data_IF_111400555570
#
_entry.id   IF_111400555570
#
_cell.length_a   1.000
_cell.length_b   1.000
_cell.length_c   1.000
_cell.angle_alpha   90.00
_cell.angle_beta   90.00
_cell.angle_gamma   90.00
#
_symmetry.space_group_name_H-M   'P 1'
#
loop_
_entity.id
_entity.type
_entity.pdbx_description
1 polymer ?
#
# COMPACT_ATOMS: atom_id res chain seq x y z
N UNK A 1 19.63 -23.48 62.07
CA UNK A 1 18.02 -23.34 62.04
C UNK A 1 17.50 -22.35 60.94
N UNK A 2 18.19 -21.30 61.13
CA UNK A 2 17.34 -20.25 60.15
C UNK A 2 17.86 -20.22 58.96
N UNK A 3 18.68 -20.64 58.11
CA UNK A 3 19.83 -20.84 57.09
C UNK A 3 18.87 -22.17 56.17
N UNK A 4 18.17 -22.97 56.80
CA UNK A 4 17.58 -24.29 56.02
C UNK A 4 16.53 -23.84 55.84
N UNK A 5 15.56 -23.06 56.80
CA UNK A 5 14.36 -22.13 56.33
C UNK A 5 14.34 -21.38 55.04
N UNK A 6 14.93 -20.77 54.77
CA UNK A 6 15.01 -19.69 53.52
C UNK A 6 15.02 -20.59 52.16
N UNK A 7 16.77 -21.47 52.41
CA UNK A 7 16.29 -22.31 51.06
C UNK A 7 15.10 -23.34 50.81
N UNK A 8 14.45 -23.69 52.40
CA UNK A 8 13.10 -24.68 51.86
C UNK A 8 12.33 -23.83 51.07
N UNK A 9 11.73 -22.33 51.97
CA UNK A 9 10.85 -21.19 51.18
C UNK A 9 11.19 -20.82 49.81
N UNK A 10 12.58 -20.72 49.49
CA UNK A 10 13.07 -21.01 48.07
C UNK A 10 12.47 -21.80 46.97
N UNK A 11 12.66 -23.00 47.77
CA UNK A 11 12.46 -24.53 46.83
C UNK A 11 10.84 -24.39 46.91
N UNK A 12 10.09 -24.36 47.78
CA UNK A 12 8.44 -24.26 47.70
C UNK A 12 8.47 -23.21 46.66
N UNK A 13 8.79 -21.98 47.17
CA UNK A 13 8.17 -20.60 46.15
C UNK A 13 9.01 -21.35 44.49
N UNK A 14 9.67 -22.17 43.95
CA UNK A 14 10.16 -22.55 42.97
C UNK A 14 9.33 -23.65 42.50
N UNK A 15 8.89 -24.46 43.29
CA UNK A 15 7.86 -25.89 43.56
C UNK A 15 6.67 -25.38 42.40
N UNK A 16 6.29 -24.25 43.80
CA UNK A 16 4.78 -23.83 43.40
C UNK A 16 4.34 -22.97 41.94
N UNK A 17 5.55 -22.11 41.64
CA UNK A 17 6.15 -21.42 39.96
C UNK A 17 6.11 -22.69 39.06
N UNK A 18 6.59 -23.84 39.23
CA UNK A 18 6.44 -24.65 38.31
C UNK A 18 5.38 -25.78 38.42
N UNK A 19 4.83 -26.05 39.43
CA UNK A 19 3.24 -26.19 39.29
C UNK A 19 1.85 -25.80 38.54
N UNK A 20 2.13 -24.37 39.28
CA UNK A 20 1.22 -23.28 38.48
C UNK A 20 1.98 -23.24 37.04
N UNK A 21 2.81 -23.37 36.39
CA UNK A 21 3.58 -23.02 35.33
C UNK A 21 2.56 -24.05 34.22
N UNK A 22 2.93 -25.65 34.86
CA UNK A 22 2.57 -26.96 34.52
C UNK A 22 1.32 -27.09 34.24
N UNK A 23 0.37 -26.33 35.40
CA UNK A 23 -1.21 -26.79 35.62
C UNK A 23 -1.78 -25.63 34.04
N UNK A 24 -1.09 -24.44 34.19
CA UNK A 24 -0.99 -23.87 33.16
C UNK A 24 -0.98 -24.47 31.52
N UNK A 25 0.19 -24.96 31.62
CA UNK A 25 0.53 -25.18 30.42
C UNK A 25 -0.41 -26.45 29.94
N UNK A 26 -1.38 -27.15 30.43
CA UNK A 26 -2.45 -28.52 30.31
C UNK A 26 -3.84 -27.50 29.92
N UNK A 27 -3.82 -26.42 30.24
CA UNK A 27 -4.86 -25.49 29.74
C UNK A 27 -4.69 -25.49 28.14
N UNK A 28 -5.87 -26.24 27.46
CA UNK A 28 -5.96 -26.34 26.37
C UNK A 28 -6.34 -24.49 25.67
N UNK A 29 -4.96 -24.04 24.99
CA UNK A 29 -5.42 -22.79 24.55
C UNK A 29 -6.72 -22.55 23.48
N UNK A 30 -8.11 -21.96 23.64
CA UNK A 30 -8.87 -21.73 22.72
C UNK A 30 -8.10 -20.88 21.25
N UNK A 31 -8.62 -21.00 20.17
CA UNK A 31 -8.77 -20.97 18.96
C UNK A 31 -8.66 -19.11 18.78
N UNK A 32 -7.61 -18.67 18.04
CA UNK A 32 -7.41 -16.92 18.28
C UNK A 32 -9.38 -16.93 17.17
N UNK A 33 -9.66 -15.62 17.87
CA UNK A 33 -11.28 -15.40 17.33
C UNK A 33 -10.79 -14.04 16.24
N UNK A 34 -9.93 -12.86 16.73
CA UNK A 34 -9.56 -12.17 16.23
C UNK A 34 -10.61 -10.86 16.14
N UNK A 35 -10.37 -9.73 16.53
CA UNK A 35 -11.31 -8.32 16.57
C UNK A 35 -11.10 -7.16 15.44
N UNK A 36 -12.03 -6.89 14.68
CA UNK A 36 -11.80 -5.64 13.80
C UNK A 36 -12.71 -4.55 14.66
N UNK A 37 -12.93 -3.24 13.60
CA UNK A 37 -13.44 -2.45 13.94
C UNK A 37 -14.93 -2.45 12.99
N UNK A 38 -15.60 -2.05 13.32
CA UNK A 38 -16.55 -2.52 12.44
C UNK A 38 -16.98 -1.75 11.13
N UNK A 39 -16.42 -0.60 10.87
CA UNK A 39 -16.05 -0.47 9.71
C UNK A 39 -14.77 -0.19 9.19
N UNK A 40 -14.34 -1.58 9.38
CA UNK A 40 -12.70 -1.37 8.74
C UNK A 40 -12.67 -1.40 7.37
N UNK A 41 -11.78 -0.43 6.80
CA UNK A 41 -11.31 0.02 5.17
C UNK A 41 -9.42 -1.15 5.04
N UNK A 42 -8.72 -1.01 6.21
CA UNK A 42 -7.99 -2.10 5.73
C UNK A 42 -7.73 -3.13 7.07
N UNK A 43 -7.26 -4.32 7.21
CA UNK A 43 -6.63 -5.31 8.52
C UNK A 43 -5.63 -5.77 7.81
N UNK A 44 -4.78 -5.87 8.34
CA UNK A 44 -3.76 -6.91 8.58
C UNK A 44 -3.49 -7.94 9.44
N UNK A 45 -3.47 -9.33 8.91
CA UNK A 45 -3.51 -10.68 10.07
C UNK A 45 -2.16 -11.20 9.81
N UNK A 46 -1.81 -11.80 11.06
CA UNK A 46 -0.39 -12.63 10.81
C UNK A 46 -1.21 -13.69 11.68
N UNK A 47 -0.82 -14.94 11.34
CA UNK A 47 -0.93 -15.98 11.62
C UNK A 47 0.07 -16.45 13.10
N UNK A 48 1.58 -16.02 12.61
CA UNK A 48 2.60 -16.15 13.58
C UNK A 48 3.53 -15.02 13.50
N UNK A 49 3.14 -14.03 13.71
CA UNK A 49 4.12 -12.52 13.74
C UNK A 49 5.18 -12.61 14.41
N UNK A 50 5.24 -13.19 14.90
CA UNK A 50 7.39 -13.44 15.38
C UNK A 50 7.74 -14.26 14.57
N UNK A 51 7.10 -15.40 14.17
CA UNK A 51 7.78 -15.97 12.68
C UNK A 51 8.21 -14.95 11.42
N UNK A 52 7.02 -14.23 11.01
CA UNK A 52 6.67 -13.63 9.73
C UNK A 52 8.14 -12.25 10.52
N UNK A 53 7.76 -12.20 11.26
CA UNK A 53 9.17 -10.24 11.80
C UNK A 53 10.36 -10.73 11.95
N UNK A 54 10.75 -12.15 12.17
CA UNK A 54 12.29 -13.28 12.29
C UNK A 54 12.31 -13.12 10.46
N UNK A 55 11.83 -13.92 10.05
CA UNK A 55 11.84 -13.96 8.32
C UNK A 55 12.01 -12.92 7.68
N UNK A 56 11.13 -11.76 7.94
CA UNK A 56 10.95 -10.61 7.22
C UNK A 56 12.73 -9.68 7.76
N UNK A 57 13.17 -9.77 8.78
CA UNK A 57 14.51 -9.17 9.31
C UNK A 57 15.72 -9.45 8.59
N UNK A 58 15.33 -10.90 8.13
CA UNK A 58 16.36 -11.53 7.29
C UNK A 58 16.70 -10.62 5.75
N UNK A 59 15.45 -10.24 5.34
CA UNK A 59 15.56 -9.87 4.10
C UNK A 59 16.35 -8.79 4.15
N UNK A 60 17.01 -7.81 3.23
CA UNK A 60 17.45 -6.43 2.95
C UNK A 60 16.72 -5.52 2.91
N UNK A 61 15.75 -5.84 2.13
CA UNK A 61 14.62 -4.83 2.01
C UNK A 61 13.84 -4.22 3.65
N UNK A 62 13.99 -5.36 4.44
CA UNK A 62 13.56 -5.31 5.91
C UNK A 62 14.15 -4.81 6.64
N UNK A 63 15.67 -5.13 6.41
CA UNK A 63 16.32 -4.21 7.50
C UNK A 63 16.51 -2.72 7.48
N UNK A 64 16.47 -2.62 6.04
CA UNK A 64 16.78 -1.01 5.64
C UNK A 64 14.73 -0.21 5.85
N UNK A 65 13.65 -1.18 5.60
CA UNK A 65 12.25 -1.01 6.60
C UNK A 65 12.44 -0.34 7.68
N UNK A 66 12.73 -1.51 8.47
CA UNK A 66 13.01 -1.54 9.96
C UNK A 66 13.17 -0.05 10.18
N UNK A 67 14.79 -0.28 9.82
CA UNK A 67 15.53 1.10 10.20
C UNK A 67 14.69 2.45 10.35
N UNK A 68 14.19 2.25 9.17
CA UNK A 68 13.02 3.98 8.85
C UNK A 68 11.88 3.71 9.47
N UNK A 69 10.86 2.52 9.22
CA UNK A 69 9.35 2.01 9.79
C UNK A 69 9.79 2.37 11.38
N UNK A 70 10.73 2.14 11.73
CA UNK A 70 10.90 2.16 13.43
C UNK A 70 10.73 3.15 14.29
N UNK A 71 11.18 4.61 13.51
CA UNK A 71 11.43 5.91 13.80
C UNK A 71 9.55 6.27 13.92
N UNK A 72 8.65 5.88 13.30
CA UNK A 72 7.32 5.99 13.39
C UNK A 72 6.62 5.23 14.63
N UNK A 73 6.54 4.32 13.76
CA UNK A 73 6.42 3.24 14.84
C UNK A 73 6.89 3.44 16.04
N UNK A 74 8.31 4.24 16.45
CA UNK A 74 8.85 4.62 17.25
C UNK A 74 7.66 4.26 18.87
N UNK A 75 6.90 5.52 18.74
CA UNK A 75 6.41 6.38 19.93
C UNK A 75 5.41 5.25 20.36
N UNK A 76 4.74 4.46 19.47
CA UNK A 76 3.84 3.05 19.64
C UNK A 76 4.56 1.97 20.13
N UNK A 77 5.84 1.49 20.10
CA UNK A 77 6.93 0.73 20.65
C UNK A 77 7.02 1.40 22.04
N UNK A 78 7.43 2.69 21.78
CA UNK A 78 7.90 3.58 23.30
C UNK A 78 6.70 3.47 24.53
N UNK A 79 5.58 3.67 24.41
CA UNK A 79 4.55 3.29 24.42
C UNK A 79 3.96 2.08 25.33
N UNK A 80 4.13 1.06 24.69
CA UNK A 80 3.94 0.32 24.91
C UNK A 80 4.89 -0.85 26.42
N UNK A 81 6.45 -0.48 25.72
CA UNK A 81 7.37 -0.12 26.38
C UNK A 81 7.69 0.06 28.02
N UNK A 82 7.01 1.56 28.00
CA UNK A 82 6.49 2.35 28.64
C UNK A 82 5.28 1.75 29.85
N UNK A 83 4.38 1.27 29.08
CA UNK A 83 3.17 0.65 30.24
C UNK A 83 3.66 -1.17 30.62
N UNK A 84 4.16 -1.74 29.73
CA UNK A 84 4.95 -3.07 29.87
C UNK A 84 5.77 -3.47 30.59
N UNK A 85 7.19 -2.50 30.32
CA UNK A 85 8.39 -2.55 30.36
C UNK A 85 9.08 -3.36 29.59
N UNK A 86 8.43 -3.87 28.47
CA UNK A 86 8.89 -5.07 27.60
C UNK A 86 9.26 -4.23 26.44
N UNK A 87 10.97 -4.69 26.12
CA UNK A 87 11.04 -4.56 25.11
C UNK A 87 10.72 -5.49 23.51
N UNK A 88 10.13 -5.02 22.27
CA UNK A 88 9.66 -6.20 21.67
C UNK A 88 10.64 -6.52 20.68
N UNK A 89 10.44 -7.55 20.68
CA UNK A 89 11.50 -8.75 20.01
C UNK A 89 10.97 -10.05 19.39
N UNK A 90 11.00 -10.24 18.44
CA UNK A 90 10.55 -11.16 17.57
C UNK A 90 10.12 -12.47 18.85
N UNK A 91 11.23 -12.56 19.84
CA UNK A 91 11.25 -13.81 20.92
C UNK A 91 10.22 -13.44 21.90
N UNK A 92 10.45 -12.04 22.28
CA UNK A 92 9.78 -11.25 23.33
C UNK A 92 8.41 -11.45 23.57
N UNK A 93 8.03 -10.71 21.93
CA UNK A 93 6.56 -11.14 21.56
C UNK A 93 5.93 -12.21 21.65
N UNK A 94 6.56 -13.29 21.22
CA UNK A 94 5.87 -14.48 21.47
C UNK A 94 5.52 -15.36 23.09
N UNK A 95 6.91 -14.51 23.65
CA UNK A 95 6.60 -15.09 25.11
C UNK A 95 5.09 -14.00 25.64
N UNK A 96 5.25 -12.69 25.11
CA UNK A 96 4.41 -11.94 26.20
C UNK A 96 3.28 -11.82 24.91
N UNK A 97 2.73 -11.23 24.02
CA UNK A 97 1.66 -11.09 23.14
C UNK A 97 1.41 -12.52 22.49
N UNK A 98 2.03 -13.49 22.04
CA UNK A 98 1.48 -14.53 21.60
C UNK A 98 1.96 -15.06 20.00
N UNK A 99 1.12 -15.32 19.51
CA UNK A 99 1.33 -15.65 18.00
C UNK A 99 0.54 -14.65 16.98
N UNK A 100 -0.71 -14.84 16.89
CA UNK A 100 -1.52 -14.19 15.95
C UNK A 100 -1.17 -12.41 16.53
N UNK A 101 -1.28 -11.83 15.30
CA UNK A 101 -1.22 -10.42 15.30
C UNK A 101 -2.77 -10.12 14.33
N UNK A 102 -3.58 -9.39 14.44
CA UNK A 102 -4.34 -8.51 13.71
C UNK A 102 -4.65 -6.92 13.96
N UNK A 103 -4.58 -6.31 13.18
CA UNK A 103 -4.66 -4.78 13.38
C UNK A 103 -5.29 -4.61 12.30
N UNK A 104 -6.27 -3.25 12.52
CA UNK A 104 -7.39 -2.91 11.44
C UNK A 104 -7.49 -1.42 11.35
N UNK A 105 -7.71 -0.76 10.54
CA UNK A 105 -8.07 0.92 10.63
C UNK A 105 -9.18 1.18 9.42
N UNK A 106 -9.47 2.07 10.21
CA UNK A 106 -11.02 2.73 9.74
C UNK A 106 -10.60 4.08 8.58
N UNK A 107 -11.62 4.62 8.14
CA UNK A 107 -11.30 5.87 7.54
C UNK A 107 -10.80 6.97 7.88
N UNK A 108 -11.47 7.15 9.62
CA UNK A 108 -11.10 8.02 10.11
C UNK A 108 -9.31 8.23 10.61
N UNK A 109 -8.59 7.08 10.81
CA UNK A 109 -7.41 6.89 10.99
C UNK A 109 -7.30 5.97 12.36
N UNK A 110 -8.40 5.98 12.73
CA UNK A 110 -8.66 4.75 14.00
C UNK A 110 -8.40 3.51 13.95
N UNK A 111 -7.25 3.28 15.04
CA UNK A 111 -6.58 1.73 14.55
C UNK A 111 -7.35 0.83 16.39
N UNK A 112 -6.69 -0.58 15.32
CA UNK A 112 -7.59 -1.54 16.37
C UNK A 112 -6.30 -3.08 16.27
N UNK A 113 -5.87 -2.87 17.34
CA UNK A 113 -4.49 -4.11 17.74
C UNK A 113 -5.15 -4.97 18.37
N UNK A 114 -5.63 -6.47 18.03
CA UNK A 114 -6.27 -7.70 18.55
C UNK A 114 -4.89 -8.92 18.48
N UNK A 115 -4.40 -8.69 20.08
CA UNK A 115 -3.35 -10.27 20.22
C UNK A 115 -4.24 -10.88 21.34
N UNK A 116 -3.47 -12.11 20.83
CA UNK A 116 -3.67 -13.19 22.18
C UNK A 116 -2.48 -13.27 23.00
N UNK A 117 -2.36 -12.62 23.92
CA UNK A 117 -1.42 -12.90 25.14
C UNK A 117 -1.51 -14.41 25.64
N UNK A 118 0.14 -14.55 25.91
CA UNK A 118 0.24 -15.90 26.16
C UNK A 118 -0.02 -15.83 28.02
N UNK A 119 -0.54 -16.78 28.47
CA UNK A 119 0.06 -17.18 29.93
C UNK A 119 0.75 -16.54 31.13
N UNK A 120 1.73 -16.22 30.48
CA UNK A 120 3.05 -15.73 31.15
C UNK A 120 2.91 -14.38 31.17
N UNK A 121 1.95 -13.64 30.36
CA UNK A 121 2.10 -12.27 30.36
C UNK A 121 0.64 -11.88 30.97
N UNK A 122 -0.53 -12.88 31.34
CA UNK A 122 -1.51 -12.90 32.00
C UNK A 122 -1.16 -12.85 33.60
N UNK A 123 -0.07 -13.78 34.14
CA UNK A 123 0.81 -14.09 35.36
C UNK A 123 1.40 -12.60 35.39
N UNK A 124 1.86 -12.13 34.65
CA UNK A 124 2.55 -10.81 35.16
C UNK A 124 1.51 -9.71 35.44
N UNK A 125 0.33 -9.42 34.78
CA UNK A 125 -0.40 -8.87 35.11
C UNK A 125 -1.62 -9.44 36.27
N UNK A 126 -1.66 -10.67 36.57
CA UNK A 126 -1.95 -10.99 38.38
C UNK A 126 -2.17 -9.99 39.12
N UNK A 127 -1.35 -9.77 39.55
CA UNK A 127 -1.09 -8.66 40.80
C UNK A 127 -1.46 -7.24 40.72
N UNK A 128 -2.28 -7.20 39.40
CA UNK A 128 -3.15 -5.88 39.04
C UNK A 128 -4.23 -5.55 38.77
N UNK A 129 -5.44 -6.41 38.53
CA UNK A 129 -6.85 -6.53 38.61
C UNK A 129 -7.59 -7.66 38.50
N UNK A 130 -8.97 -7.65 38.89
CA UNK A 130 -9.68 -8.38 38.18
C UNK A 130 -9.82 -8.30 36.67
N UNK A 131 -9.30 -9.13 35.45
CA UNK A 131 -9.61 -9.21 34.33
C UNK A 131 -11.14 -8.45 34.21
N UNK A 132 -11.60 -7.20 33.85
CA UNK A 132 -12.81 -6.77 33.52
C UNK A 132 -12.82 -6.38 32.32
N UNK A 133 -13.77 -6.74 31.51
CA UNK A 133 -14.05 -6.24 30.29
C UNK A 133 -14.55 -4.89 29.94
N UNK A 134 -13.69 -4.03 30.95
CA UNK A 134 -13.98 -2.67 31.18
C UNK A 134 -12.46 -2.11 30.42
N UNK A 135 -12.88 -1.03 29.38
CA UNK A 135 -11.94 0.34 29.11
C UNK A 135 -10.84 0.69 30.13
N UNK A 136 -10.06 0.53 29.86
CA UNK A 136 -8.72 0.61 30.64
C UNK A 136 -7.76 1.62 29.76
N UNK A 137 -7.40 2.96 30.46
CA UNK A 137 -6.53 3.87 29.84
C UNK A 137 -4.90 3.85 30.49
N UNK A 138 -4.47 3.63 29.34
CA UNK A 138 -2.57 3.66 29.25
C UNK A 138 -1.60 4.45 28.76
N UNK A 139 -1.14 5.43 29.27
CA UNK A 139 -0.20 5.87 28.31
C UNK A 139 -1.23 6.68 27.21
N UNK A 140 -0.69 6.73 25.69
CA UNK A 140 -1.65 7.25 25.21
C UNK A 140 -2.62 6.24 24.27
N UNK A 141 -2.82 5.27 24.94
CA UNK A 141 -3.51 3.92 24.10
C UNK A 141 -4.74 3.62 25.55
N UNK A 142 -5.58 2.92 24.67
CA UNK A 142 -7.14 2.13 25.34
C UNK A 142 -6.55 0.66 25.42
N UNK A 143 -7.25 -0.07 26.48
CA UNK A 143 -7.10 -1.45 26.33
C UNK A 143 -8.54 -1.95 26.91
N UNK A 144 -8.83 -3.15 26.01
CA UNK A 144 -10.27 -3.74 26.83
C UNK A 144 -9.57 -5.55 26.54
N UNK A 145 -9.57 -5.86 27.76
CA UNK A 145 -9.99 -7.39 27.67
C UNK A 145 -11.32 -8.39 27.41
N UNK A 146 -11.40 -8.86 25.97
CA UNK A 146 -12.79 -9.44 25.53
C UNK A 146 -12.23 -10.72 25.14
N UNK A 147 -12.64 -11.17 26.59
CA UNK A 147 -11.73 -13.28 26.68
C UNK A 147 -10.71 -13.09 26.84
N UNK A 148 -10.35 -14.24 26.15
CA UNK A 148 -8.86 -14.29 25.92
C UNK A 148 -7.76 -13.67 25.16
N UNK A 149 -8.52 -12.42 24.69
CA UNK A 149 -7.46 -11.60 23.57
C UNK A 149 -7.46 -10.28 23.91
N UNK A 150 -6.56 -9.50 23.83
CA UNK A 150 -6.30 -8.03 24.28
C UNK A 150 -6.57 -7.30 23.39
N UNK A 151 -7.41 -6.04 23.74
CA UNK A 151 -7.66 -5.07 21.96
C UNK A 151 -7.14 -3.65 22.82
N UNK A 152 -6.28 -3.32 21.62
CA UNK A 152 -5.59 -1.70 22.22
C UNK A 152 -6.24 -0.91 20.73
N UNK A 153 -6.26 -0.16 21.33
CA UNK A 153 -7.04 1.35 20.51
C UNK A 153 -6.71 2.73 20.70
N UNK A 154 -6.40 3.47 19.65
CA UNK A 154 -5.87 4.67 19.96
C UNK A 154 -7.06 5.43 20.36
N UNK A 155 -8.72 5.15 20.52
CA UNK A 155 -9.63 5.82 21.01
C UNK A 155 -10.30 4.72 21.75
N UNK A 156 -11.00 5.33 22.89
CA UNK A 156 -11.92 4.39 23.52
C UNK A 156 -13.82 4.27 23.07
N UNK A 157 -13.90 4.89 22.25
CA UNK A 157 -15.20 4.28 21.24
C UNK A 157 -15.22 3.34 20.27
N UNK A 158 -13.66 3.44 19.55
CA UNK A 158 -13.15 1.83 18.86
C UNK A 158 -13.42 0.81 19.51
N UNK A 159 -12.81 0.75 20.78
CA UNK A 159 -13.10 -0.45 21.75
C UNK A 159 -14.64 -0.96 22.08
N UNK A 160 -15.34 -0.13 21.33
CA UNK A 160 -17.40 -0.91 22.02
C UNK A 160 -17.82 -0.91 20.47
N UNK A 161 -17.01 -0.69 19.76
CA UNK A 161 -17.63 -1.13 18.39
C UNK A 161 -16.55 -2.17 17.61
N UNK A 162 -16.20 -3.05 17.87
CA UNK A 162 -15.56 -4.10 17.57
C UNK A 162 -16.61 -5.48 17.38
N UNK A 163 -16.58 -5.80 16.31
CA UNK A 163 -16.50 -6.86 15.80
C UNK A 163 -15.89 -8.04 15.37
N UNK A 164 -16.23 -9.26 15.21
CA UNK A 164 -15.41 -10.93 15.00
C UNK A 164 -14.93 -10.59 13.75
N UNK A 165 -13.62 -10.86 13.63
CA UNK A 165 -12.67 -10.80 12.52
C UNK A 165 -13.31 -12.51 11.65
N UNK A 166 -14.04 -12.21 10.58
CA UNK A 166 -15.07 -14.23 9.75
C UNK A 166 -13.90 -14.22 9.09
N UNK A 167 -12.99 -13.46 8.58
CA UNK A 167 -11.95 -13.98 7.05
C UNK A 167 -10.65 -14.43 7.75
N UNK A 168 -10.38 -15.59 8.85
CA UNK A 168 -9.08 -15.99 8.89
C UNK A 168 -9.03 -16.98 7.91
N UNK A 169 -7.89 -16.74 7.20
CA UNK A 169 -7.37 -17.75 6.42
C UNK A 169 -7.25 -19.32 6.57
N UNK A 170 -7.86 -20.16 5.87
CA UNK A 170 -8.05 -21.53 6.03
C UNK A 170 -6.64 -22.39 5.95
N UNK A 171 -5.33 -21.72 5.67
CA UNK A 171 -4.13 -22.25 4.91
C UNK A 171 -3.11 -21.00 5.29
N UNK A 172 -2.85 -21.34 6.62
CA UNK A 172 -1.92 -20.13 7.38
C UNK A 172 -0.30 -20.70 6.91
N UNK A 173 0.45 -20.19 6.12
CA UNK A 173 1.86 -20.13 6.63
C UNK A 173 2.29 -19.08 7.43
N UNK A 174 2.80 -19.85 8.36
CA UNK A 174 3.85 -18.91 9.50
C UNK A 174 4.45 -17.66 9.02
N UNK A 175 4.66 -17.86 7.94
CA UNK A 175 5.49 -16.25 7.29
C UNK A 175 4.66 -15.32 6.42
N UNK A 176 3.75 -15.29 6.25
CA UNK A 176 2.73 -15.12 5.75
C UNK A 176 1.80 -13.43 6.66
N UNK A 177 1.56 -12.49 6.20
CA UNK A 177 1.19 -11.60 6.32
C UNK A 177 -0.13 -11.16 5.48
N UNK A 178 -1.87 -11.55 5.74
CA UNK A 178 -2.76 -11.53 4.91
C UNK A 178 -3.22 -9.86 5.28
N UNK A 179 -3.17 -9.41 4.03
CA UNK A 179 -3.73 -7.93 3.64
C UNK A 179 -5.19 -8.22 3.38
N UNK A 180 -6.37 -7.17 4.18
CA UNK A 180 -7.42 -7.04 3.10
C UNK A 180 -7.95 -5.76 3.35
N UNK A 181 -8.56 -5.46 2.09
CA UNK A 181 -8.92 -3.95 1.97
C UNK A 181 -10.70 -3.93 1.76
N UNK A 182 -10.95 -3.49 3.08
CA UNK A 182 -12.50 -3.39 3.07
C UNK A 182 -13.44 -2.98 2.06
N UNK A 183 -14.79 -2.25 1.88
CA UNK A 183 -16.09 -2.33 1.28
C UNK A 183 -15.93 -1.81 -0.11
N UNK A 184 -15.14 -0.59 -0.43
CA UNK A 184 -14.99 -0.34 -1.95
C UNK A 184 -14.30 -0.90 -2.91
N UNK A 185 -13.03 -1.76 -2.04
CA UNK A 185 -12.14 -2.31 -2.71
C UNK A 185 -11.63 -4.36 -2.12
N UNK A 186 -12.46 -4.85 -2.72
CA UNK A 186 -12.50 -6.70 -2.68
C UNK A 186 -11.55 -6.99 -2.67
N UNK A 187 -10.52 -6.55 -2.02
CA UNK A 187 -9.21 -7.08 -2.27
C UNK A 187 -8.49 -7.64 -1.10
N UNK A 188 -7.94 -9.27 -1.44
CA UNK A 188 -7.02 -9.92 -0.51
C UNK A 188 -5.75 -9.93 -1.06
N UNK A 189 -4.54 -9.38 0.14
CA UNK A 189 -3.06 -9.89 -0.76
C UNK A 189 -2.62 -10.75 0.55
N UNK A 190 -1.62 -11.43 -0.02
CA UNK A 190 -0.70 -12.61 1.19
C UNK A 190 0.78 -12.01 1.10
N UNK A 191 1.77 -11.27 1.79
CA UNK A 191 3.13 -10.98 1.45
C UNK A 191 3.38 -12.54 2.43
N UNK A 192 4.33 -12.99 1.94
CA UNK A 192 5.04 -14.01 1.95
C UNK A 192 6.43 -13.31 2.17
N UNK A 193 7.36 -14.12 3.27
CA UNK A 193 8.29 -13.31 3.82
C UNK A 193 9.27 -14.62 3.76
N UNK A 194 9.28 -15.93 2.90
CA UNK A 194 10.20 -16.57 2.66
C UNK A 194 10.68 -16.83 1.33
N UNK A 195 11.95 -16.63 1.48
CA UNK A 195 12.53 -16.85 -0.05
C UNK A 195 12.38 -15.19 -1.12
N UNK A 196 12.86 -14.04 -0.26
CA UNK A 196 12.38 -13.42 -1.06
C UNK A 196 10.94 -12.54 -0.82
N UNK A 197 10.54 -11.31 -0.26
CA UNK A 197 9.33 -11.02 -0.19
C UNK A 197 8.43 -11.39 -1.37
N UNK A 198 7.43 -12.55 -1.43
CA UNK A 198 6.59 -12.61 -2.29
C UNK A 198 4.87 -12.25 -2.24
N UNK A 199 4.19 -11.75 -3.08
CA UNK A 199 3.14 -10.81 -2.89
C UNK A 199 1.98 -11.80 -4.07
N UNK A 200 1.10 -12.73 -3.25
CA UNK A 200 -0.05 -12.98 -3.87
C UNK A 200 -1.27 -12.20 -3.18
N UNK A 201 -2.28 -11.94 -4.65
CA UNK A 201 -3.57 -11.42 -3.94
C UNK A 201 -4.68 -11.69 -5.19
N UNK A 202 -5.68 -11.50 -4.75
CA UNK A 202 -7.04 -11.32 -5.52
C UNK A 202 -7.73 -10.11 -5.61
N UNK A 203 -8.03 -9.48 -6.45
CA UNK A 203 -8.70 -8.56 -6.40
C UNK A 203 -9.92 -8.66 -7.23
N UNK A 204 -11.24 -7.69 -6.61
CA UNK A 204 -12.49 -8.86 -7.05
C UNK A 204 -12.78 -7.36 -7.94
N UNK A 205 -13.30 -7.28 -9.21
CA UNK A 205 -13.64 -6.64 -9.97
C UNK A 205 -15.59 -6.81 -10.63
N UNK A 206 -16.44 -5.46 -10.05
CA UNK A 206 -17.80 -5.18 -10.87
C UNK A 206 -17.84 -5.46 -11.88
N UNK A 207 -16.69 -5.23 -12.63
CA UNK A 207 -16.86 -5.50 -14.38
C UNK A 207 -16.51 -6.57 -14.87
N UNK A 208 -16.97 -6.99 -16.27
CA UNK A 208 -16.06 -8.29 -17.13
C UNK A 208 -14.81 -7.88 -17.25
N UNK A 209 -14.01 -9.10 -17.28
CA UNK A 209 -12.77 -9.20 -17.53
C UNK A 209 -12.57 -8.91 -19.15
N UNK A 210 -12.15 -7.81 -18.94
CA UNK A 210 -11.83 -7.01 -20.50
C UNK A 210 -11.64 -7.98 -21.44
N UNK A 211 -12.59 -7.61 -22.32
CA UNK A 211 -12.10 -8.00 -24.59
C UNK A 211 -10.65 -7.47 -24.48
N UNK A 212 -10.61 -6.00 -23.63
CA UNK A 212 -9.26 -4.86 -23.82
C UNK A 212 -8.33 -5.96 -23.48
N UNK A 213 -8.32 -6.50 -22.64
CA UNK A 213 -6.72 -7.05 -21.93
C UNK A 213 -5.74 -7.56 -22.98
N UNK A 214 -6.53 -8.12 -24.39
CA UNK A 214 -5.55 -8.51 -25.50
C UNK A 214 -5.33 -7.08 -26.23
N UNK A 215 -5.54 -6.28 -25.84
CA UNK A 215 -5.40 -4.64 -26.59
C UNK A 215 -4.11 -4.20 -25.63
N UNK A 216 -4.09 -4.58 -24.80
CA UNK A 216 -2.97 -4.21 -23.67
C UNK A 216 -1.61 -4.71 -23.65
N UNK A 217 -2.09 -5.96 -24.77
CA UNK A 217 -0.67 -7.38 -23.90
C UNK A 217 0.52 -6.78 -25.04
N UNK A 218 0.99 -5.91 -25.11
CA UNK A 218 1.52 -4.75 -26.17
C UNK A 218 2.37 -4.13 -25.30
N UNK A 219 1.55 -3.72 -24.47
CA UNK A 219 2.49 -2.76 -23.43
C UNK A 219 3.24 -3.23 -21.86
N UNK A 220 2.55 -4.85 -21.96
CA UNK A 220 2.81 -5.53 -21.30
C UNK A 220 4.46 -6.07 -21.34
N UNK A 221 5.10 -6.03 -20.09
CA UNK A 221 6.89 -6.31 -20.35
C UNK A 221 7.56 -4.73 -20.97
N UNK A 222 7.05 -3.76 -21.32
CA UNK A 222 8.15 -2.67 -21.70
C UNK A 222 8.94 -2.07 -20.15
N UNK A 223 9.69 -1.13 -20.34
CA UNK A 223 10.16 -0.38 -19.34
C UNK A 223 9.98 0.44 -18.76
N UNK A 224 8.24 0.71 -19.60
CA UNK A 224 7.89 1.95 -18.69
C UNK A 224 7.59 1.68 -17.06
N UNK A 225 7.68 2.89 -16.38
CA UNK A 225 7.82 2.69 -14.94
C UNK A 225 6.67 2.31 -14.46
N UNK A 226 5.57 2.34 -14.98
CA UNK A 226 4.72 1.53 -14.50
C UNK A 226 3.06 2.09 -15.68
N UNK A 227 2.77 0.55 -15.89
CA UNK A 227 1.32 0.21 -16.30
C UNK A 227 0.52 -0.25 -15.31
N UNK A 228 -0.59 0.48 -15.70
CA UNK A 228 -1.92 0.63 -14.65
C UNK A 228 -3.28 0.00 -15.34
N UNK A 229 -3.43 -1.45 -15.51
CA UNK A 229 -4.57 -1.82 -15.73
C UNK A 229 -5.91 -0.91 -15.22
N UNK A 230 -7.19 -0.78 -15.75
CA UNK A 230 -7.94 -0.28 -15.33
C UNK A 230 -7.96 1.07 -14.20
N UNK A 231 -7.98 2.07 -14.64
CA UNK A 231 -8.10 3.41 -13.78
C UNK A 231 -9.19 3.54 -12.97
N UNK A 232 -9.17 2.72 -11.74
CA UNK A 232 -9.82 3.42 -10.26
C UNK A 232 -8.69 3.88 -9.69
N UNK A 233 -7.86 3.51 -10.20
CA UNK A 233 -6.03 4.04 -9.23
C UNK A 233 -6.29 5.45 -8.59
N UNK A 234 -6.73 6.05 -9.82
CA UNK A 234 -7.19 7.39 -9.04
C UNK A 234 -8.41 7.75 -8.54
N UNK A 235 -9.44 6.96 -9.01
CA UNK A 235 -10.52 6.85 -7.90
C UNK A 235 -10.42 6.21 -6.70
N UNK A 236 -9.46 5.60 -6.44
CA UNK A 236 -8.87 4.92 -5.16
C UNK A 236 -8.00 6.21 -4.44
N UNK A 237 -7.10 6.91 -4.93
CA UNK A 237 -6.55 8.02 -4.58
C UNK A 237 -7.56 9.52 -4.09
N UNK A 238 -8.62 9.38 -4.92
CA UNK A 238 -9.91 10.48 -4.85
C UNK A 238 -11.12 10.09 -3.82
N UNK A 239 -10.46 8.55 -3.68
CA UNK A 239 -11.43 7.98 -2.72
C UNK A 239 -11.27 8.46 -1.15
N UNK A 240 -11.87 9.26 -0.72
CA UNK A 240 -11.63 9.95 0.64
C UNK A 240 -11.36 9.11 2.20
N UNK A 241 -12.13 7.41 1.27
CA UNK A 241 -11.30 6.65 2.59
C UNK A 241 -9.87 6.24 2.63
N UNK A 242 -9.50 5.74 1.47
CA UNK A 242 -7.90 5.23 1.23
C UNK A 242 -7.32 6.38 0.89
N UNK A 243 -7.30 7.45 0.34
CA UNK A 243 -6.69 9.10 1.04
C UNK A 243 -6.61 9.26 2.87
N UNK A 244 -7.61 9.04 3.35
CA UNK A 244 -7.49 9.08 4.70
C UNK A 244 -6.80 8.25 5.74
N UNK A 245 -7.45 6.61 5.27
CA UNK A 245 -6.46 5.08 5.83
C UNK A 245 -5.23 5.86 5.06
N UNK A 246 -4.49 5.95 4.25
CA UNK A 246 -2.88 6.21 3.72
C UNK A 246 -2.67 7.42 4.63
N UNK A 247 -2.88 8.69 4.53
CA UNK A 247 -3.14 9.86 5.77
C UNK A 247 -2.84 9.22 7.23
N UNK A 248 -3.21 8.21 7.86
CA UNK A 248 -2.85 8.17 8.96
C UNK A 248 -1.56 7.24 8.97
N UNK A 249 -1.57 6.27 7.69
CA UNK A 249 -0.47 5.25 7.54
C UNK A 249 0.98 6.49 7.89
N UNK A 250 0.72 7.35 6.61
CA UNK A 250 1.88 7.90 6.46
C UNK A 250 1.93 9.69 6.97
N UNK A 251 2.52 10.29 7.72
CA UNK A 251 2.28 11.76 8.18
C UNK A 251 1.52 12.83 6.92
N UNK A 252 0.76 13.38 7.01
CA UNK A 252 0.27 14.33 6.18
C UNK A 252 1.64 15.09 5.94
N UNK A 253 2.51 15.51 6.69
CA UNK A 253 3.49 16.56 6.00
C UNK A 253 4.15 15.67 4.87
N UNK A 254 3.95 14.37 4.90
CA UNK A 254 4.87 13.59 3.55
C UNK A 254 4.36 14.19 2.73
N UNK A 255 2.77 13.94 2.43
CA UNK A 255 1.87 14.07 1.47
C UNK A 255 1.37 15.29 0.83
N UNK A 256 1.90 16.16 1.49
CA UNK A 256 1.11 17.45 1.67
C UNK A 256 1.87 18.16 0.58
N UNK A 257 3.58 17.77 -0.20
CA UNK A 257 3.68 18.20 -1.29
C UNK A 257 2.93 17.63 -2.58
N UNK A 258 2.82 16.41 -2.26
CA UNK A 258 2.05 15.52 -3.60
C UNK A 258 0.59 16.44 -3.57
N UNK A 259 -0.22 16.66 -2.70
CA UNK A 259 -1.44 17.81 -2.98
C UNK A 259 -1.20 18.93 -3.22
N UNK A 260 -0.03 19.98 -3.06
CA UNK A 260 0.08 20.83 -3.25
C UNK A 260 0.78 21.09 -4.47
N UNK A 261 1.27 19.93 -5.28
CA UNK A 261 1.84 19.73 -6.75
C UNK A 261 0.81 19.68 -7.44
N UNK A 262 -0.41 18.72 -7.26
CA UNK A 262 -1.79 18.47 -7.62
C UNK A 262 -2.58 19.27 -7.80
N UNK A 263 -2.47 20.52 -6.80
CA UNK A 263 -2.94 21.87 -6.81
C UNK A 263 -2.54 22.93 -7.80
N UNK A 264 -1.29 22.65 -8.06
CA UNK A 264 -0.51 23.47 -9.44
C UNK A 264 -1.23 23.52 -10.57
N UNK A 265 -2.43 22.44 -10.85
CA UNK A 265 -2.59 21.56 -12.36
C UNK A 265 -4.63 22.62 -12.18
N UNK A 266 -4.78 22.90 -10.77
CA UNK A 266 -5.67 23.14 -10.53
C UNK A 266 -6.34 24.71 -11.50
N UNK A 267 -7.48 24.52 -12.00
CA UNK A 267 -8.00 25.81 -12.79
C UNK A 267 -7.36 25.61 -14.58
N UNK A 268 -6.10 24.76 -14.54
CA UNK A 268 -5.68 24.47 -15.65
C UNK A 268 -6.51 24.14 -16.97
N UNK A 269 -5.96 23.97 -18.05
CA UNK A 269 -6.36 22.97 -19.11
C UNK A 269 -6.10 21.66 -18.81
N UNK A 270 -5.03 21.40 -18.47
CA UNK A 270 -5.01 19.77 -18.08
C UNK A 270 -6.38 19.42 -17.01
N UNK A 271 -6.86 20.32 -15.56
CA UNK A 271 -7.39 19.65 -14.77
C UNK A 271 -8.79 19.53 -15.40
N UNK A 272 -9.31 20.68 -16.70
CA UNK A 272 -10.56 20.54 -17.72
C UNK A 272 -10.41 19.31 -18.48
N UNK A 273 -9.58 18.80 -19.31
CA UNK A 273 -9.36 17.41 -19.95
C UNK A 273 -9.62 16.57 -19.03
N UNK A 274 -9.12 16.14 -17.51
CA UNK A 274 -9.36 15.45 -16.95
C UNK A 274 -10.59 14.82 -16.28
N UNK A 275 -11.43 16.31 -15.89
CA UNK A 275 -12.83 16.39 -15.96
C UNK A 275 -13.30 16.07 -16.45
N UNK A 276 -13.33 15.91 -17.91
CA UNK A 276 -14.21 15.91 -18.96
C UNK A 276 -13.60 14.45 -19.58
N UNK A 277 -12.95 14.24 -19.17
CA UNK A 277 -11.92 11.95 -19.86
C UNK A 277 -12.71 11.33 -18.53
N UNK A 278 -13.40 11.90 -17.20
CA UNK A 278 -13.69 11.55 -16.09
C UNK A 278 -15.22 11.28 -16.69
N UNK A 279 -16.00 12.54 -16.58
CA UNK A 279 -17.08 12.54 -16.79
C UNK A 279 -17.48 11.86 -18.00
N UNK A 280 -17.29 11.23 -19.13
CA UNK A 280 -17.20 10.86 -20.18
C UNK A 280 -17.30 9.00 -20.12
N UNK A 281 -16.23 8.77 -18.68
CA UNK A 281 -15.92 7.57 -18.56
C UNK A 281 -15.33 6.83 -19.15
N UNK A 282 -14.27 8.01 -19.72
CA UNK A 282 -13.35 7.38 -20.81
C UNK A 282 -12.18 6.75 -20.08
N UNK A 283 -11.93 7.30 -18.76
CA UNK A 283 -10.61 6.47 -17.68
C UNK A 283 -10.95 5.35 -17.03
N UNK A 284 -12.57 4.84 -16.98
CA UNK A 284 -13.25 3.98 -16.73
C UNK A 284 -12.15 2.61 -16.94
N UNK A 285 -12.18 2.38 -18.25
CA UNK A 285 -11.20 1.10 -18.70
C UNK A 285 -9.73 1.87 -19.62
N UNK A 286 -9.10 2.76 -19.14
CA UNK A 286 -7.95 3.25 -19.66
C UNK A 286 -6.57 2.78 -18.54
N UNK A 287 -5.47 2.42 -19.47
CA UNK A 287 -4.42 2.03 -18.92
C UNK A 287 -3.36 3.61 -18.88
N UNK A 288 -2.51 3.50 -17.80
CA UNK A 288 -1.69 4.55 -17.28
C UNK A 288 -0.16 3.95 -17.63
N UNK A 289 0.17 4.92 -18.13
CA UNK A 289 1.57 4.58 -18.59
C UNK A 289 2.34 6.02 -17.88
N UNK A 290 3.20 5.22 -16.76
CA UNK A 290 3.96 6.42 -15.73
C UNK A 290 5.55 6.26 -16.28
N UNK A 291 6.05 7.24 -16.95
CA UNK A 291 7.48 7.11 -17.56
C UNK A 291 8.92 7.93 -16.47
N UNK A 292 8.13 9.02 -15.75
CA UNK A 292 9.07 9.39 -14.45
C UNK A 292 9.05 10.85 -14.48
N UNK A 293 9.65 11.71 -14.53
CA UNK A 293 9.85 13.36 -14.65
C UNK A 293 10.55 13.57 -15.54
N UNK A 294 10.39 14.74 -16.46
CA UNK A 294 10.91 15.67 -17.43
C UNK A 294 12.44 16.33 -16.88
N UNK A 295 13.11 16.09 -17.20
CA UNK A 295 14.41 17.38 -17.14
C UNK A 295 14.68 18.19 -18.04
N UNK A 296 13.83 18.33 -18.53
CA UNK A 296 14.05 19.68 -19.72
C UNK A 296 13.41 20.84 -18.84
N UNK A 297 12.38 21.06 -17.98
CA UNK A 297 12.23 21.78 -17.06
C UNK A 297 12.79 22.24 -15.96
N UNK A 298 12.96 23.32 -15.05
CA UNK A 298 13.58 23.51 -14.26
C UNK A 298 11.88 23.26 -12.94
N UNK A 299 10.60 22.75 -13.27
CA UNK A 299 9.82 22.34 -12.46
C UNK A 299 9.50 20.79 -13.06
N UNK A 300 9.83 19.74 -11.92
CA UNK A 300 9.53 18.37 -12.32
C UNK A 300 7.74 18.20 -12.77
N UNK A 301 8.17 18.53 -13.72
CA UNK A 301 6.77 18.19 -14.27
C UNK A 301 6.73 16.22 -14.99
N UNK A 302 5.81 16.12 -14.67
CA UNK A 302 5.56 14.28 -14.94
C UNK A 302 4.99 14.15 -16.08
N UNK A 303 6.10 13.19 -16.28
CA UNK A 303 5.78 12.30 -17.83
C UNK A 303 5.04 11.16 -17.48
N UNK A 304 3.85 10.95 -18.41
CA UNK A 304 2.99 9.93 -18.53
C UNK A 304 2.47 9.93 -19.16
N UNK A 305 1.37 9.29 -19.88
CA UNK A 305 0.76 8.26 -21.10
C UNK A 305 -0.42 7.96 -20.20
N UNK A 306 -1.86 7.72 -21.51
CA UNK A 306 -2.75 7.10 -21.18
C UNK A 306 -3.25 6.40 -22.41
N UNK A 307 -3.82 5.49 -22.40
CA UNK A 307 -4.56 4.97 -23.79
C UNK A 307 -6.13 4.58 -22.98
N UNK A 308 -7.32 4.75 -23.90
CA UNK A 308 -8.38 4.32 -24.11
C UNK A 308 -9.12 4.26 -24.74
N UNK A 309 -10.31 3.46 -24.58
CA UNK A 309 -11.05 2.61 -25.15
C UNK A 309 -11.68 3.94 -26.53
N UNK A 310 -11.75 3.90 -27.38
CA UNK A 310 -12.44 5.02 -28.25
C UNK A 310 -13.03 4.12 -29.46
N UNK A 311 -14.32 4.47 -30.28
CA UNK A 311 -14.23 3.53 -31.31
C UNK A 311 -13.75 3.92 -32.50
N UNK A 312 -14.03 5.67 -32.91
CA UNK A 312 -13.61 6.31 -33.67
C UNK A 312 -12.43 7.43 -33.81
N UNK A 313 -11.39 6.70 -34.63
CA UNK A 313 -10.27 7.21 -35.00
C UNK A 313 -9.93 9.17 -35.75
N UNK A 314 -11.44 9.34 -35.54
CA UNK A 314 -11.14 10.84 -36.24
C UNK A 314 -11.13 12.10 -34.53
N UNK A 315 -9.79 12.56 -34.98
CA UNK A 315 -9.56 13.28 -33.38
C UNK A 315 -10.64 14.64 -33.13
N UNK A 316 -10.75 15.08 -34.49
CA UNK A 316 -12.32 16.10 -34.62
C UNK A 316 -13.19 15.88 -33.51
N UNK A 317 -13.57 14.52 -34.13
CA UNK A 317 -14.62 13.93 -33.12
C UNK A 317 -14.21 14.21 -31.32
N UNK A 318 -13.40 13.28 -31.39
CA UNK A 318 -12.78 13.08 -29.94
C UNK A 318 -12.84 14.49 -29.45
N UNK A 319 -12.70 15.60 -29.94
CA UNK A 319 -12.65 17.04 -29.43
C UNK A 319 -13.67 17.59 -29.19
N UNK A 320 -14.27 17.45 -29.90
CA UNK A 320 -16.00 17.60 -29.98
C UNK A 320 -16.49 17.39 -29.02
N UNK A 321 -16.15 15.70 -28.08
CA UNK A 321 -17.16 14.99 -27.61
C UNK A 321 -16.57 15.64 -26.35
N UNK A 322 -15.64 15.86 -26.49
CA UNK A 322 -14.43 16.60 -25.12
C UNK A 322 -14.75 17.90 -24.57
N UNK A 323 -14.97 18.73 -25.49
CA UNK A 323 -15.58 19.95 -25.91
C UNK A 323 -14.47 20.57 -25.29
N UNK A 324 -13.57 20.15 -26.31
CA UNK A 324 -11.85 20.97 -26.12
C UNK A 324 -11.60 21.90 -27.18
N UNK A 325 -11.28 22.79 -27.35
CA UNK A 325 -10.98 24.08 -28.30
C UNK A 325 -9.45 23.76 -28.40
N UNK A 326 -8.77 22.83 -28.21
CA UNK A 326 -7.37 23.24 -28.82
C UNK A 326 -6.67 22.57 -29.99
N UNK A 327 -5.80 24.01 -30.72
CA UNK A 327 -5.20 24.19 -31.95
C UNK A 327 -4.41 22.17 -31.70
N UNK A 328 -4.42 21.22 -33.02
CA UNK A 328 -3.66 20.50 -32.96
C UNK A 328 -3.48 20.58 -34.60
N UNK A 329 -2.14 19.61 -34.36
CA UNK A 329 -1.38 19.44 -35.59
C UNK A 329 -1.39 17.98 -36.04
N UNK A 330 -0.98 17.69 -37.23
CA UNK A 330 -1.04 16.23 -37.63
C UNK A 330 0.78 15.91 -37.61
N UNK A 331 1.03 15.48 -37.16
CA UNK A 331 2.21 14.40 -36.77
C UNK A 331 3.08 12.76 -37.17
N UNK A 332 3.60 12.82 -37.65
CA UNK A 332 4.03 10.81 -38.01
C UNK A 332 5.00 10.48 -37.04
N UNK A 333 4.13 9.69 -36.03
CA UNK A 333 4.96 8.65 -35.22
C UNK A 333 5.44 7.54 -35.45
N UNK A 334 6.68 7.43 -35.88
CA UNK A 334 7.28 6.38 -37.13
C UNK A 334 6.32 5.60 -38.12
N UNK A 335 5.95 4.49 -38.28
CA UNK A 335 4.63 4.12 -38.47
C UNK A 335 2.82 4.00 -38.12
N UNK A 336 2.70 5.36 -37.06
CA UNK A 336 1.42 5.87 -36.90
C UNK A 336 1.46 7.35 -37.34
N UNK A 337 0.28 7.21 -38.00
CA UNK A 337 -0.35 8.96 -38.39
C UNK A 337 -0.94 9.14 -36.64
N UNK A 338 -0.59 10.31 -36.05
CA UNK A 338 -1.30 11.02 -35.43
C UNK A 338 -1.21 12.72 -34.97
N UNK A 339 -1.27 12.93 -33.95
CA UNK A 339 -1.70 14.29 -33.56
C UNK A 339 -0.68 15.21 -32.29
N UNK A 340 -0.22 16.50 -32.80
CA UNK A 340 0.26 17.11 -31.48
C UNK A 340 -0.39 17.92 -30.85
N UNK A 341 -1.07 18.47 -29.59
CA UNK A 341 -1.60 19.14 -29.29
C UNK A 341 -1.23 19.84 -28.05
N UNK A 342 -0.62 21.04 -28.65
CA UNK A 342 0.55 21.99 -27.26
C UNK A 342 -0.71 22.07 -25.74
N UNK A 343 -0.29 21.86 -24.79
CA UNK A 343 -0.86 22.27 -23.62
C UNK A 343 -0.21 22.93 -22.71
N UNK A 344 -0.15 24.18 -22.52
CA UNK A 344 0.36 24.76 -21.13
C UNK A 344 1.78 25.07 -21.89
N UNK A 345 1.67 26.19 -22.38
CA UNK A 345 2.84 27.11 -22.48
C UNK A 345 4.42 26.05 -23.48
N UNK A 346 3.37 25.40 -24.08
CA UNK A 346 4.66 24.22 -24.73
C UNK A 346 5.38 23.17 -23.41
N UNK A 347 5.28 23.05 -22.21
CA UNK A 347 5.67 22.42 -21.39
C UNK A 347 5.29 21.26 -21.02
N UNK A 348 3.81 21.11 -21.58
CA UNK A 348 3.25 19.64 -21.80
C UNK A 348 2.73 19.60 -23.18
N UNK A 349 3.02 18.53 -24.12
CA UNK A 349 2.35 18.35 -25.32
C UNK A 349 1.38 17.46 -25.69
N UNK A 350 0.26 17.11 -26.02
CA UNK A 350 -0.55 15.81 -25.50
C UNK A 350 0.17 15.23 -26.98
N UNK A 351 0.67 14.06 -27.25
CA UNK A 351 1.39 14.07 -28.38
C UNK A 351 0.17 12.70 -28.23
N UNK A 352 -0.70 12.15 -29.74
CA UNK A 352 -1.62 11.09 -29.82
C UNK A 352 -1.35 10.67 -31.22
N UNK A 353 -2.20 9.38 -30.46
CA UNK A 353 -1.76 8.28 -31.90
C UNK A 353 -3.43 7.15 -31.25
N UNK A 354 -4.18 7.31 -32.74
CA UNK A 354 -4.80 5.90 -32.89
C UNK A 354 -4.40 4.49 -32.86
N UNK A 355 -4.68 3.47 -32.13
CA UNK A 355 -4.17 2.46 -31.75
C UNK A 355 -5.19 1.32 -31.15
N UNK A 356 -5.40 0.33 -32.16
CA UNK A 356 -6.12 -1.08 -31.30
C UNK A 356 -7.96 -0.27 -31.06
N UNK A 357 -8.62 0.92 -31.41
CA UNK A 357 -9.95 1.27 -31.79
C UNK A 357 -10.18 1.55 -29.93
N UNK A 358 -8.78 2.70 -30.28
CA UNK A 358 -8.22 3.73 -28.63
C UNK A 358 -7.53 4.38 -28.79
N UNK A 359 -7.50 5.30 -27.87
CA UNK A 359 -6.03 6.73 -28.03
C UNK A 359 -5.23 6.44 -27.30
N UNK A 360 -3.82 6.42 -27.75
CA UNK A 360 -3.04 6.87 -26.75
C UNK A 360 -2.77 8.39 -26.88
N UNK A 361 -2.76 8.98 -25.27
CA UNK A 361 -2.60 10.12 -25.14
C UNK A 361 -1.16 10.13 -23.89
N UNK A 362 0.38 10.97 -24.95
CA UNK A 362 1.15 10.77 -23.86
C UNK A 362 1.18 12.41 -23.42
N UNK A 363 1.90 12.97 -22.38
CA UNK A 363 2.25 14.32 -22.03
C UNK A 363 3.27 15.23 -22.36
N UNK A 364 4.61 14.40 -23.44
CA UNK A 364 5.72 14.38 -23.94
C UNK A 364 5.55 13.77 -25.07
N UNK A 365 6.00 14.23 -26.65
CA UNK A 365 6.92 13.80 -27.34
C UNK A 365 7.73 12.79 -27.35
N UNK A 366 8.72 12.85 -26.48
CA UNK A 366 9.51 11.69 -25.95
C UNK A 366 9.03 10.34 -26.02
N UNK A 367 8.01 10.40 -25.02
CA UNK A 367 7.00 9.23 -24.53
C UNK A 367 6.68 8.82 -25.74
N UNK A 368 5.88 9.44 -26.22
CA UNK A 368 5.05 8.88 -27.54
C UNK A 368 5.80 8.04 -28.20
N UNK A 369 7.25 8.82 -28.87
CA UNK A 369 8.27 8.07 -29.47
C UNK A 369 8.84 6.93 -29.15
N UNK A 370 8.73 6.48 -27.80
CA UNK A 370 9.15 5.49 -27.07
C UNK A 370 8.36 4.33 -27.18
N UNK A 371 7.09 4.92 -27.02
CA UNK A 371 5.59 3.82 -26.63
C UNK A 371 5.23 3.88 -28.29
N UNK A 372 5.57 4.20 -28.97
CA UNK A 372 5.16 4.01 -30.81
C UNK A 372 6.22 2.99 -31.17
N UNK A 373 7.59 3.12 -30.73
CA UNK A 373 8.55 2.30 -31.25
C UNK A 373 8.02 0.41 -30.29
N UNK A 374 8.10 0.52 -29.15
CA UNK A 374 7.41 -0.44 -28.41
C UNK A 374 6.18 -1.10 -29.34
N UNK A 375 5.48 -0.50 -29.76
CA UNK A 375 4.39 -1.08 -30.37
C UNK A 375 4.69 -1.67 -32.20
N UNK A 376 5.38 -1.14 -32.16
CA UNK A 376 6.35 -1.84 -33.56
C UNK A 376 7.07 -2.81 -32.97
N UNK A 377 7.80 -2.91 -32.35
CA UNK A 377 8.19 -4.09 -32.04
C UNK A 377 7.76 -4.96 -31.58
N UNK A 378 6.58 -4.92 -30.58
CA UNK A 378 5.90 -5.50 -30.08
C UNK A 378 4.33 -6.71 -30.71
N UNK A 379 5.11 -6.30 -32.56
CA UNK A 379 4.07 -7.34 -33.28
C UNK A 379 4.22 -8.51 -33.49
N UNK A 380 4.98 -9.13 -33.32
CA UNK A 380 5.17 -10.46 -33.00
C UNK A 380 5.62 -11.77 -31.26
N UNK A 381 4.29 -12.19 -31.34
CA UNK A 381 3.72 -13.23 -30.55
C UNK A 381 3.88 -12.96 -29.33
N UNK A 382 3.62 -12.62 -27.99
CA UNK A 382 3.79 -13.64 -26.80
C UNK A 382 2.79 -13.90 -26.44
N UNK A 383 1.69 -15.17 -26.34
CA UNK A 383 0.73 -15.32 -25.25
C UNK A 383 1.27 -15.77 -23.82
N UNK A 384 2.11 -14.55 -23.17
CA UNK A 384 2.81 -14.63 -21.77
C UNK A 384 1.50 -13.29 -20.78
N UNK A 385 1.96 -14.06 -19.61
CA UNK A 385 0.55 -13.52 -18.95
C UNK A 385 1.55 -11.83 -18.43
N UNK A 386 0.41 -10.97 -18.40
CA UNK A 386 0.37 -9.66 -18.48
C UNK A 386 1.36 -9.41 -17.15
N UNK A 387 2.53 -8.96 -17.01
CA UNK A 387 3.90 -8.55 -16.24
C UNK A 387 3.39 -6.90 -16.36
N UNK A 388 2.92 -6.83 -15.06
CA UNK A 388 3.32 -5.03 -14.12
C UNK A 388 4.86 -5.17 -14.22
N UNK A 389 5.27 -3.81 -14.38
CA UNK A 389 6.78 -3.46 -13.61
C UNK A 389 6.39 -2.14 -13.15
N UNK A 390 6.40 -1.98 -12.09
CA UNK A 390 5.92 -1.00 -10.63
C UNK A 390 7.66 -0.24 -10.50
N UNK A 391 8.38 0.31 -11.30
CA UNK A 391 9.82 0.99 -9.91
C UNK A 391 9.97 1.72 -9.57
N UNK A 392 9.73 1.36 -8.17
CA UNK A 392 9.78 2.09 -6.64
C UNK A 392 10.92 2.78 -6.76
N UNK A 393 12.28 2.53 -7.19
CA UNK A 393 13.24 3.11 -6.75
C UNK A 393 13.36 4.53 -7.80
N UNK A 394 12.65 4.76 -9.39
CA UNK A 394 12.28 5.96 -9.98
C UNK A 394 11.42 6.42 -8.90
N UNK A 395 9.98 5.50 -9.54
CA UNK A 395 8.83 6.64 -8.75
C UNK A 395 9.62 7.63 -7.15
N UNK A 396 10.77 7.08 -6.60
CA UNK A 396 10.87 7.89 -5.16
C UNK A 396 11.55 8.86 -5.57
N UNK A 397 12.49 8.27 -6.73
CA UNK A 397 13.55 9.66 -6.74
C UNK A 397 12.74 10.64 -7.55
N UNK A 398 11.85 10.73 -8.75
CA UNK A 398 10.64 11.12 -8.52
C UNK A 398 9.85 12.08 -7.62
N UNK A 399 9.32 11.53 -6.59
CA UNK A 399 8.76 12.46 -5.57
C UNK A 399 9.51 13.33 -5.07
N UNK A 400 10.46 12.90 -4.91
CA UNK A 400 12.06 13.68 -4.41
C UNK A 400 11.85 14.39 -4.85
N UNK A 401 12.34 15.09 -6.38
CA UNK A 401 12.55 16.04 -7.35
C UNK A 401 10.84 17.25 -6.87
N UNK A 402 10.30 16.11 -7.17
CA UNK A 402 8.53 17.28 -6.51
C UNK A 402 8.67 17.89 -4.95
N UNK A 403 8.95 16.97 -4.39
CA UNK A 403 9.10 17.39 -2.78
C UNK A 403 10.20 18.82 -3.01
N UNK A 404 11.09 18.64 -3.42
CA UNK A 404 12.47 19.51 -3.12
C UNK A 404 11.77 20.73 -4.19
N UNK A 405 11.70 20.29 -5.11
CA UNK A 405 11.11 21.48 -5.56
C UNK A 405 9.82 22.47 -4.72
N UNK A 406 8.66 21.71 -4.79
CA UNK A 406 8.25 22.22 -3.29
C UNK A 406 8.48 23.08 -2.27
N UNK A 407 9.48 22.65 -1.72
CA UNK A 407 10.13 23.03 -0.49
C UNK A 407 10.96 24.28 -1.22
N UNK A 408 11.76 24.29 -2.45
CA UNK A 408 12.43 25.73 -2.94
C UNK A 408 11.47 26.13 -3.64
N UNK A 409 10.42 26.28 -3.65
CA UNK A 409 9.16 27.40 -4.45
C UNK A 409 8.57 27.98 -2.99
N UNK A 410 9.12 27.36 -1.32
CA UNK A 410 8.25 27.88 -0.93
C UNK A 410 6.66 28.02 -0.65
N UNK A 411 6.37 26.36 -1.23
CA UNK A 411 5.09 26.24 -1.34
C UNK A 411 4.32 25.42 -0.03
N UNK A 412 5.56 24.97 0.98
CA UNK A 412 5.73 24.14 2.34
C UNK A 412 5.87 24.93 3.03
N UNK A 413 4.67 25.47 4.15
CA UNK A 413 4.58 26.28 5.51
C UNK A 413 5.81 26.26 6.57
N UNK A 414 7.11 26.18 6.28
CA UNK A 414 7.96 26.24 7.58
C UNK A 414 8.71 24.92 7.23
N UNK A 415 8.95 24.49 5.97
CA UNK A 415 10.03 23.46 5.65
C UNK A 415 11.12 24.41 4.51
N UNK A 416 11.84 24.43 4.24
CA UNK A 416 12.41 24.29 3.10
C UNK A 416 13.21 22.94 2.45
N UNK A 417 14.58 22.99 2.00
CA UNK A 417 14.98 22.37 0.78
C UNK A 417 15.58 20.92 1.91
N UNK A 418 16.11 21.45 2.83
CA UNK A 418 17.48 21.02 4.01
C UNK A 418 16.17 19.97 4.35
N UNK A 419 15.44 20.99 5.17
CA UNK A 419 14.68 20.51 6.00
C UNK A 419 13.57 19.03 5.42
N UNK A 420 13.07 19.52 4.08
CA UNK A 420 12.44 18.35 3.39
C UNK A 420 13.61 17.24 2.61
N UNK A 421 14.77 17.58 2.50
CA UNK A 421 15.58 16.05 1.84
C UNK A 421 15.70 15.61 3.68
N UNK A 422 16.69 16.17 4.70
CA UNK A 422 15.78 15.49 5.45
C UNK A 422 14.76 14.67 6.32
N UNK A 423 13.61 14.80 5.74
CA UNK A 423 12.14 14.41 5.89
C UNK A 423 12.12 13.46 4.92
N UNK A 424 12.28 13.24 3.86
CA UNK A 424 12.36 12.29 2.88
C UNK A 424 13.45 11.42 2.26
N UNK A 425 14.96 11.74 2.85
CA UNK A 425 15.65 10.70 2.49
C UNK A 425 15.75 9.50 3.01
N UNK A 426 14.96 9.32 4.11
CA UNK A 426 14.81 8.11 4.90
C UNK A 426 14.16 7.11 3.76
N UNK A 427 12.95 7.87 3.41
CA UNK A 427 12.08 7.21 3.15
C UNK A 427 12.16 6.62 1.44
N UNK A 428 13.41 7.89 0.74
CA UNK A 428 13.91 7.80 -0.38
C UNK A 428 14.95 6.37 -0.44
N UNK A 429 15.60 6.06 0.72
CA UNK A 429 16.51 5.01 0.66
C UNK A 429 15.88 4.05 0.64
N UNK A 430 14.81 3.65 1.26
CA UNK A 430 13.79 2.48 1.56
C UNK A 430 13.15 1.92 0.68
N UNK A 431 12.16 3.15 0.07
CA UNK A 431 11.51 2.68 -1.83
C UNK A 431 13.07 2.22 -2.68
N UNK A 432 14.34 3.04 -2.70
CA UNK A 432 15.46 2.65 -4.08
C UNK A 432 15.59 0.64 -3.59
N UNK A 433 15.82 0.74 -2.12
CA UNK A 433 15.73 -0.56 -1.78
C UNK A 433 14.99 -1.74 -1.90
N UNK A 434 13.53 -1.59 -2.27
CA UNK A 434 12.47 -2.08 -2.73
C UNK A 434 12.81 -2.84 -4.33
N UNK A 435 13.09 -1.48 -4.63
CA UNK A 435 13.61 -1.98 -6.34
C UNK A 435 12.20 -2.00 -7.39
N UNK A 436 12.28 -2.64 -8.08
CA UNK A 436 11.24 -2.96 -8.95
C UNK A 436 10.13 -3.72 -8.57
N UNK A 437 8.96 -3.74 -8.23
CA UNK A 437 7.89 -4.63 -8.35
C UNK A 437 7.34 -5.07 -9.38
N UNK A 438 7.48 -6.80 -10.38
CA UNK A 438 6.90 -7.60 -10.57
C UNK A 438 5.74 -8.02 -10.45
N UNK A 439 4.36 -7.90 -10.89
CA UNK A 439 3.24 -8.14 -10.80
C UNK A 439 2.70 -8.70 -12.18
N UNK A 440 2.51 -10.20 -12.10
CA UNK A 440 1.93 -10.88 -12.88
C UNK A 440 0.40 -10.82 -12.90
N UNK A 441 -0.86 -10.53 -13.35
CA UNK A 441 -1.80 -10.81 -13.77
C UNK A 441 -2.49 -11.96 -14.16
N UNK A 442 -3.58 -12.71 -13.57
CA UNK A 442 -3.70 -13.65 -14.27
C UNK A 442 -5.46 -13.36 -14.01
N UNK A 443 -6.29 -13.66 -15.17
CA UNK A 443 -7.88 -13.37 -15.14
C UNK A 443 -8.50 -14.35 -14.73
N UNK A 444 -9.01 -14.47 -13.54
CA UNK A 444 -9.89 -15.78 -13.29
C UNK A 444 -12.11 -15.14 -13.34
N UNK A 445 -12.20 -16.16 -14.01
CA UNK A 445 -13.91 -16.36 -14.36
C UNK A 445 -14.39 -17.16 -13.63
N UNK A 446 -15.06 -16.68 -12.18
CA UNK A 446 -15.75 -17.19 -11.15
C UNK A 446 -17.38 -17.19 -11.98
N UNK A 447 -17.91 -18.09 -11.56
CA UNK A 447 -19.19 -17.79 -11.91
C UNK A 447 -20.18 -16.75 -11.06
N UNK A 448 -20.06 -15.70 -10.35
CA UNK A 448 -20.75 -15.08 -9.73
C UNK A 448 -19.56 -14.08 -9.32
N UNK A 449 -18.44 -13.57 -9.50
CA UNK A 449 -17.37 -12.19 -9.54
C UNK A 449 -16.54 -12.38 -10.34
N UNK A 450 -15.84 -11.43 -10.97
CA UNK A 450 -14.59 -11.45 -11.85
C UNK A 450 -13.27 -11.55 -10.92
N UNK A 451 -12.19 -11.95 -10.56
CA UNK A 451 -10.99 -11.49 -10.00
C UNK A 451 -9.87 -11.50 -11.20
N UNK A 452 -8.94 -10.82 -10.40
CA UNK A 452 -7.75 -10.47 -10.97
C UNK A 452 -6.85 -11.20 -10.19
N UNK A 453 -6.03 -12.23 -10.32
CA UNK A 453 -5.09 -13.12 -9.21
C UNK A 453 -3.60 -12.09 -9.46
N UNK A 454 -2.77 -11.61 -8.85
CA UNK A 454 -1.80 -10.92 -8.78
C UNK A 454 -1.14 -12.29 -7.83
N UNK A 455 0.64 -11.85 -8.80
CA UNK A 455 1.65 -12.82 -8.19
C UNK A 455 2.70 -12.13 -8.58
N UNK A 456 3.57 -12.20 -7.47
CA UNK A 456 4.67 -11.18 -7.53
C UNK A 456 5.56 -10.84 -6.66
N UNK A 457 6.51 -9.74 -6.90
CA UNK A 457 8.34 -10.10 -5.71
C UNK A 457 8.60 -8.60 -6.22
N UNK A 458 9.37 -8.34 -5.09
CA UNK A 458 10.56 -7.29 -5.37
C UNK A 458 11.70 -7.86 -6.18
N UNK A 459 12.04 -7.16 -6.92
CA UNK A 459 13.07 -7.53 -7.91
C UNK A 459 14.51 -6.22 -7.36
N UNK A 460 15.75 -6.24 -7.30
CA UNK A 460 16.39 -5.49 -6.72
C UNK A 460 17.32 -5.76 -7.87
N UNK A 461 17.79 -4.74 -8.95
CA UNK A 461 18.68 -5.03 -9.81
C UNK A 461 20.07 -4.92 -9.39
N UNK A 462 20.69 -5.22 -8.25
CA UNK A 462 21.97 -5.04 -7.57
C UNK A 462 22.82 -5.99 -7.93
#
# INVERSE_FOLDING_TARGET
>A
MKIRCKKFLIFIFFLSFCIIGFIFFLIPEQGFRGYIIQDTNLSVYFPDFPSFWSSAKKQQITVSATKHLFNYLYDIELSFRKKWGIRPTPFRWYLWAGKPLLISWNEQGDYLVSIKPRQLFRLFLLPSWKISNNITYGGDYYYLWKGNELLISNKDTVLSQVVRFSNIPSNTNNNTAYIELGKNLKASFSIHAENNFYIEGKIASNKKPLDGLSSFSDFFNSNLSSVLLDCPLIDTFSDTSLTNTLSSLIPQKSLQPIFIWLLSFKDTYLEKLYLQLINKGLLNRSVFFYYGISDKFSNPIPIFGFWFPYENSDITQLFSELNLELPYYSHPWNSFDGYIAPVWNNALCLSMVYYKKGWIICSQEALMAEITTLLHENKSDLKTNPVFNINIAQVSEDIEKIFLWCAKQELLNGINERDMSGLYSPWKQFLKEMGTLKLSLLPLENNQENYFLIRGGFVNDK
#
